data_IF_131780153801
#
_entry.id   IF_131780153801
#
_cell.length_a   1.000
_cell.length_b   1.000
_cell.length_c   1.000
_cell.angle_alpha   90.00
_cell.angle_beta   90.00
_cell.angle_gamma   90.00
#
_symmetry.space_group_name_H-M   'P 1'
#
loop_
_entity.id
_entity.type
_entity.pdbx_description
1 polymer ?
#
# COMPACT_ATOMS: atom_id res chain seq x y z
N UNK A 1 -7.78 1.82 11.24
CA UNK A 1 -7.26 0.80 11.08
C UNK A 1 -6.24 1.81 10.66
N UNK A 2 -4.70 1.35 11.24
CA UNK A 2 -3.30 1.58 10.59
C UNK A 2 -3.46 0.94 9.01
N UNK A 3 -3.26 2.07 7.85
CA UNK A 3 -3.25 1.85 6.59
C UNK A 3 -1.80 0.50 6.30
N UNK A 4 -2.01 -0.56 6.98
CA UNK A 4 -0.99 -1.58 6.53
C UNK A 4 -0.71 -2.20 5.22
N UNK A 5 0.55 -1.69 4.17
CA UNK A 5 0.53 -1.81 3.25
C UNK A 5 0.73 -3.40 2.91
N UNK A 6 0.80 -3.91 3.59
CA UNK A 6 1.28 -4.85 3.96
C UNK A 6 0.44 -6.14 3.82
N UNK A 7 -0.87 -5.51 4.80
CA UNK A 7 -2.16 -6.01 4.37
C UNK A 7 -2.97 -5.90 3.63
N UNK A 8 -2.71 -4.99 2.88
CA UNK A 8 -3.35 -4.68 1.98
C UNK A 8 -3.00 -5.47 0.52
N UNK A 9 -1.81 -5.57 0.64
CA UNK A 9 -1.03 -6.79 -0.31
C UNK A 9 -1.30 -7.89 -0.38
N UNK A 10 -2.14 -8.63 0.68
CA UNK A 10 -2.56 -9.92 1.13
C UNK A 10 -3.91 -10.16 0.48
N UNK A 11 -4.28 -9.13 1.17
CA UNK A 11 -6.17 -9.17 0.70
C UNK A 11 -6.02 -9.06 -1.31
N UNK A 12 -5.40 -7.86 -1.61
CA UNK A 12 -5.14 -7.85 -3.02
C UNK A 12 -4.59 -9.60 -3.92
N UNK A 13 -3.87 -10.12 -3.14
CA UNK A 13 -3.85 -11.49 -3.67
C UNK A 13 -4.38 -12.67 -3.20
N UNK A 14 -5.17 -12.58 -2.62
CA UNK A 14 -6.47 -12.76 -2.04
C UNK A 14 -7.36 -12.94 -2.97
N UNK A 15 -7.76 -12.19 -3.38
CA UNK A 15 -8.96 -11.49 -4.41
C UNK A 15 -8.24 -12.04 -5.77
N UNK A 16 -6.82 -11.76 -6.33
CA UNK A 16 -6.83 -12.18 -7.71
C UNK A 16 -6.64 -13.91 -7.04
N UNK A 17 -6.35 -14.64 -6.04
CA UNK A 17 -6.81 -15.99 -6.37
C UNK A 17 -7.61 -16.08 -6.62
N UNK A 18 -8.79 -15.64 -5.73
CA UNK A 18 -10.34 -15.69 -5.66
C UNK A 18 -11.03 -15.59 -7.32
N UNK A 19 -10.35 -14.94 -7.64
CA UNK A 19 -10.89 -14.55 -9.68
C UNK A 19 -10.21 -15.54 -10.24
N UNK A 20 -9.07 -15.97 -10.07
CA UNK A 20 -7.83 -17.18 -10.84
C UNK A 20 -9.05 -18.65 -10.70
N UNK A 21 -9.57 -18.76 -9.47
CA UNK A 21 -10.43 -19.56 -8.85
C UNK A 21 -12.31 -19.71 -9.74
N UNK A 22 -12.41 -18.34 -10.03
CA UNK A 22 -13.75 -18.04 -10.30
C UNK A 22 -14.34 -19.11 -11.39
N UNK A 23 -15.71 -19.44 -11.01
CA UNK A 23 -16.11 -20.72 -12.86
C UNK A 23 -17.12 -19.30 -13.47
N UNK A 24 -18.10 -18.72 -12.60
CA UNK A 24 -18.81 -17.72 -12.98
C UNK A 24 -17.74 -16.13 -13.35
N UNK A 25 -17.65 -15.64 -14.82
CA UNK A 25 -17.31 -14.63 -15.07
C UNK A 25 -17.75 -12.92 -14.12
N UNK A 26 -19.11 -13.32 -13.96
CA UNK A 26 -19.84 -12.22 -12.75
C UNK A 26 -18.64 -12.16 -11.22
N UNK A 27 -18.32 -13.04 -10.66
CA UNK A 27 -17.72 -13.45 -9.74
C UNK A 27 -16.09 -13.66 -10.04
N UNK A 28 -15.29 -13.47 -10.69
CA UNK A 28 -14.60 -13.39 -11.40
C UNK A 28 -14.48 -12.10 -11.46
N UNK A 29 -14.94 -10.97 -12.06
CA UNK A 29 -14.85 -9.58 -12.25
C UNK A 29 -15.04 -8.67 -11.34
N UNK A 30 -16.18 -9.08 -10.25
CA UNK A 30 -15.79 -8.73 -8.74
C UNK A 30 -14.77 -8.86 -7.69
N UNK A 31 -14.26 -9.94 -8.00
CA UNK A 31 -13.07 -10.45 -7.47
C UNK A 31 -11.87 -9.57 -8.01
N UNK A 32 -11.38 -9.20 -9.12
CA UNK A 32 -10.71 -8.05 -10.07
C UNK A 32 -10.72 -6.74 -9.74
N UNK A 33 -12.22 -6.53 -9.33
CA UNK A 33 -12.33 -5.08 -8.94
C UNK A 33 -11.85 -5.18 -7.53
N UNK A 34 -11.94 -5.99 -6.45
CA UNK A 34 -11.30 -6.21 -5.09
C UNK A 34 -10.01 -6.36 -5.42
N UNK A 35 -9.28 -7.06 -5.84
CA UNK A 35 -7.69 -6.62 -6.03
C UNK A 35 -7.40 -5.58 -6.55
N UNK A 36 -7.67 -5.04 -7.66
CA UNK A 36 -7.64 -3.39 -7.78
C UNK A 36 -7.58 -2.46 -6.97
N UNK A 37 -8.66 -2.23 -6.39
CA UNK A 37 -9.15 -1.73 -5.22
C UNK A 37 -8.10 -1.74 -4.05
N UNK A 38 -7.59 -3.26 -3.79
CA UNK A 38 -6.81 -3.69 -2.55
C UNK A 38 -5.51 -2.91 -2.89
N UNK A 39 -4.86 -3.41 -4.38
CA UNK A 39 -3.32 -2.65 -4.85
C UNK A 39 -3.47 -1.21 -4.69
N UNK A 40 -4.53 -0.71 -5.35
CA UNK A 40 -4.55 0.90 -4.96
C UNK A 40 -4.34 1.58 -3.98
N UNK A 41 -4.84 0.98 -2.53
CA UNK A 41 -4.86 1.05 -1.27
C UNK A 41 -3.56 0.75 -0.83
N UNK A 42 -2.94 -0.17 -1.36
CA UNK A 42 -1.40 -0.43 -0.75
C UNK A 42 -0.48 0.60 -1.30
N UNK A 43 -0.33 0.60 -2.31
CA UNK A 43 0.24 1.64 -3.54
C UNK A 43 0.15 3.14 -2.81
N UNK A 44 -0.79 3.72 -2.14
CA UNK A 44 -1.15 4.75 -1.51
C UNK A 44 -0.40 4.75 -0.78
N UNK A 45 -0.70 3.89 0.58
CA UNK A 45 -0.22 3.56 2.03
C UNK A 45 1.67 3.70 1.82
N UNK A 46 1.84 2.88 0.73
CA UNK A 46 3.13 2.60 0.49
C UNK A 46 4.17 4.24 0.45
N UNK A 47 3.23 4.97 -0.69
CA UNK A 47 3.66 5.96 -0.79
C UNK A 47 3.61 7.08 0.09
N UNK A 48 2.67 6.70 0.97
CA UNK A 48 2.43 7.75 2.28
C UNK A 48 4.10 7.70 3.12
N UNK A 49 4.00 6.31 3.35
CA UNK A 49 5.31 5.75 4.30
C UNK A 49 6.46 6.75 3.78
N UNK A 50 6.84 6.63 2.53
CA UNK A 50 7.67 6.82 2.07
C UNK A 50 7.91 8.25 1.88
N UNK A 51 6.85 9.20 2.00
CA UNK A 51 7.20 10.42 1.81
C UNK A 51 7.26 10.84 3.66
N UNK A 52 6.53 10.18 4.42
CA UNK A 52 7.38 10.56 5.81
C UNK A 52 9.06 10.33 6.25
N UNK A 53 9.25 9.17 5.46
CA UNK A 53 10.74 8.75 6.15
C UNK A 53 11.39 9.85 5.02
N UNK A 54 11.14 10.20 3.94
CA UNK A 54 11.93 11.27 3.15
C UNK A 54 11.73 12.68 4.17
N UNK A 55 10.50 13.01 4.84
CA UNK A 55 10.46 14.61 5.53
C UNK A 55 11.43 13.91 6.86
N UNK A 56 11.34 12.87 7.30
CA UNK A 56 12.01 12.48 9.18
C UNK A 56 13.62 12.65 8.52
N UNK A 57 14.16 12.15 7.76
CA UNK A 57 15.46 12.33 7.25
C UNK A 57 15.81 13.75 6.58
N UNK A 58 15.15 14.54 6.21
CA UNK A 58 15.35 15.77 6.42
C UNK A 58 15.15 16.67 6.87
N UNK A 59 14.51 16.64 8.25
CA UNK A 59 13.87 17.00 9.36
C UNK A 59 15.52 16.82 9.99
N UNK A 60 16.22 15.74 10.17
CA UNK A 60 17.61 15.15 11.18
C UNK A 60 18.87 15.92 10.06
N UNK A 61 18.53 15.69 9.24
CA UNK A 61 19.32 16.31 8.74
C UNK A 61 20.12 18.15 8.74
N UNK A 62 18.97 18.64 9.00
CA UNK A 62 18.66 20.12 9.48
C UNK A 62 18.60 20.09 10.71
N UNK A 63 18.51 19.34 11.76
CA UNK A 63 18.43 19.45 13.37
C UNK A 63 20.25 19.41 13.32
N UNK A 64 20.88 18.33 12.53
CA UNK A 64 22.52 17.99 13.16
C UNK A 64 23.14 19.40 12.58
N UNK A 65 22.46 19.74 11.44
CA UNK A 65 23.51 21.10 10.67
C UNK A 65 23.41 21.85 11.98
N UNK A 66 22.28 22.45 12.52
CA UNK A 66 21.94 23.28 13.36
C UNK A 66 22.51 23.31 14.86
N UNK A 67 22.88 21.94 14.80
CA UNK A 67 23.84 21.74 16.34
C UNK A 67 25.04 21.36 16.43
N UNK A 68 25.72 21.79 15.18
CA UNK A 68 27.10 22.04 14.43
C UNK A 68 27.45 23.26 14.58
N UNK A 69 26.69 23.92 13.93
CA UNK A 69 27.23 25.61 14.85
C UNK A 69 27.13 26.45 16.02
#
# INVERSE_FOLDING_TARGET
>A
MADNPEAYRSRAAVERANADAATLDNVRDRCRRAEQAWTAMADRAERTTEQRLIREAATARRVDVTLAD
#
